data_IF_072033094729
#
_entry.id   IF_072033094729
#
_cell.length_a   1.000
_cell.length_b   1.000
_cell.length_c   1.000
_cell.angle_alpha   90.00
_cell.angle_beta   90.00
_cell.angle_gamma   90.00
#
_symmetry.space_group_name_H-M   'P 1'
#
loop_
_entity.id
_entity.type
_entity.pdbx_description
1 polymer ?
#
# COMPACT_ATOMS: atom_id res chain seq x y z
N UNK A 1 -23.11 -19.30 22.04
CA UNK A 1 -21.31 -18.67 22.53
C UNK A 1 -20.99 -19.21 21.88
N UNK A 2 -20.79 -18.28 20.56
CA UNK A 2 -19.95 -18.25 19.50
C UNK A 2 -18.62 -17.82 19.74
N UNK A 3 -17.57 -19.03 19.68
CA UNK A 3 -16.29 -18.49 19.56
C UNK A 3 -15.73 -17.85 19.34
N UNK A 4 -15.38 -17.07 19.62
CA UNK A 4 -14.05 -15.30 18.57
C UNK A 4 -13.42 -16.49 18.29
N UNK A 5 -13.66 -16.96 16.85
CA UNK A 5 -12.52 -17.96 16.66
C UNK A 5 -11.17 -16.92 16.45
N UNK A 6 -10.39 -16.44 17.59
CA UNK A 6 -9.25 -15.86 17.57
C UNK A 6 -8.69 -15.64 16.43
N UNK A 7 -8.32 -14.94 15.38
CA UNK A 7 -7.58 -14.89 14.29
C UNK A 7 -5.66 -15.37 14.75
N UNK A 8 -5.53 -16.38 14.72
CA UNK A 8 -4.45 -16.80 15.84
C UNK A 8 -3.50 -16.30 14.56
N UNK A 9 -2.54 -15.68 14.94
CA UNK A 9 -1.11 -15.57 13.90
C UNK A 9 -0.77 -17.22 13.15
N UNK A 10 -0.58 -18.02 14.19
CA UNK A 10 -0.37 -19.38 13.96
C UNK A 10 -1.30 -20.17 12.72
N UNK A 11 -2.63 -19.53 12.79
CA UNK A 11 -3.33 -20.31 11.31
C UNK A 11 -2.89 -19.24 10.04
N UNK A 12 -2.51 -18.64 9.96
CA UNK A 12 -1.90 -17.37 9.07
C UNK A 12 -0.44 -18.18 8.62
N UNK A 13 0.35 -18.03 9.54
CA UNK A 13 1.61 -18.70 9.55
C UNK A 13 1.97 -20.02 8.51
N UNK A 14 0.51 -20.75 9.41
CA UNK A 14 0.67 -21.88 8.61
C UNK A 14 0.00 -22.28 7.32
N UNK A 15 -0.69 -20.96 6.35
CA UNK A 15 -1.02 -20.81 5.25
C UNK A 15 -0.23 -19.91 4.31
N UNK A 16 1.20 -19.36 5.19
CA UNK A 16 2.29 -19.25 4.52
C UNK A 16 3.03 -19.82 3.64
N UNK A 17 2.74 -19.31 1.91
CA UNK A 17 3.16 -20.03 0.85
C UNK A 17 4.82 -19.48 0.30
N UNK A 18 5.64 -20.71 -0.10
CA UNK A 18 6.59 -20.81 -0.61
C UNK A 18 6.75 -19.50 -2.08
N UNK A 19 6.73 -18.46 -1.84
CA UNK A 19 7.16 -17.15 -2.54
C UNK A 19 8.04 -16.49 -2.56
N UNK A 20 8.93 -16.49 -4.17
CA UNK A 20 10.64 -15.40 -4.07
C UNK A 20 10.07 -14.21 -3.53
N UNK A 21 10.93 -13.78 -2.89
CA UNK A 21 11.09 -12.28 -1.91
C UNK A 21 11.83 -11.35 -3.13
N UNK A 22 10.64 -10.15 -3.22
CA UNK A 22 11.28 -9.04 -4.21
C UNK A 22 10.78 -10.20 -5.76
N UNK A 23 9.65 -10.49 -6.00
CA UNK A 23 9.45 -10.96 -7.31
C UNK A 23 8.02 -10.70 -7.68
N UNK A 24 7.25 -10.50 -8.73
CA UNK A 24 6.12 -10.60 -9.27
C UNK A 24 5.47 -12.29 -9.37
N UNK A 25 4.69 -12.49 -8.39
CA UNK A 25 4.38 -14.15 -8.59
C UNK A 25 3.40 -14.25 -10.30
N UNK A 26 2.97 -15.26 -10.00
CA UNK A 26 2.44 -15.80 -11.17
C UNK A 26 0.66 -15.04 -10.99
N UNK A 27 -0.08 -14.67 -12.15
CA UNK A 27 -1.46 -14.30 -11.72
C UNK A 27 -1.76 -12.93 -11.00
N UNK A 28 -0.58 -12.15 -10.92
CA UNK A 28 -0.26 -10.77 -10.60
C UNK A 28 -0.91 -10.09 -12.10
N UNK A 29 -1.43 -9.01 -11.88
CA UNK A 29 -1.88 -7.97 -12.88
C UNK A 29 -1.28 -6.58 -13.37
N UNK A 30 -1.20 -6.22 -11.42
CA UNK A 30 -0.55 -5.01 -11.54
C UNK A 30 -0.04 -4.80 -10.09
N UNK A 31 0.71 -3.79 -9.92
CA UNK A 31 1.69 -3.76 -8.03
C UNK A 31 0.84 -2.51 -7.59
N UNK A 32 0.59 -2.26 -6.72
CA UNK A 32 0.05 -0.89 -5.84
C UNK A 32 1.20 -1.36 -4.81
N UNK A 33 1.58 0.23 -4.13
CA UNK A 33 2.56 0.50 -3.02
C UNK A 33 1.67 1.31 -1.74
N UNK A 34 2.24 0.74 -0.82
CA UNK A 34 1.55 1.20 0.41
C UNK A 34 2.46 1.92 1.05
N UNK A 35 2.65 2.91 2.05
CA UNK A 35 3.85 3.74 2.25
C UNK A 35 3.14 4.00 4.00
N UNK A 36 3.53 3.84 5.00
CA UNK A 36 3.35 4.33 6.25
C UNK A 36 4.44 5.12 6.78
N UNK A 37 4.16 5.89 7.47
CA UNK A 37 5.17 7.25 8.22
C UNK A 37 5.16 7.02 9.61
N UNK A 38 6.21 6.53 9.89
CA UNK A 38 6.78 6.19 11.47
C UNK A 38 7.40 7.12 11.67
N UNK A 39 7.02 8.17 12.99
CA UNK A 39 7.80 9.10 13.67
C UNK A 39 8.87 8.57 14.68
N UNK A 40 9.35 9.40 15.61
CA UNK A 40 9.55 9.20 16.55
C UNK A 40 11.00 8.91 16.70
N UNK A 41 11.62 8.21 17.76
CA UNK A 41 13.05 7.41 17.65
C UNK A 41 13.81 6.80 16.22
N UNK A 42 12.64 6.16 15.83
CA UNK A 42 13.04 4.79 14.76
C UNK A 42 12.19 5.45 13.56
N UNK A 43 12.61 6.72 13.04
CA UNK A 43 12.06 7.25 12.01
C UNK A 43 11.96 6.23 11.28
N UNK A 44 11.01 6.07 10.06
CA UNK A 44 11.32 5.01 8.98
C UNK A 44 10.00 5.35 8.18
N UNK A 45 10.00 5.50 6.12
CA UNK A 45 8.90 4.51 5.84
C UNK A 45 8.54 3.19 5.64
N UNK A 46 7.72 3.15 6.53
CA UNK A 46 7.16 1.52 6.34
C UNK A 46 6.24 1.14 4.61
N UNK A 47 6.87 0.79 3.96
CA UNK A 47 6.72 -0.23 2.53
C UNK A 47 5.95 -1.15 2.39
N UNK A 48 4.87 -1.70 1.63
CA UNK A 48 4.82 -2.84 1.27
C UNK A 48 3.67 -2.81 0.42
N UNK A 49 4.36 -3.56 -0.96
CA UNK A 49 4.09 -3.60 -2.08
C UNK A 49 3.37 -4.70 -2.40
N UNK A 50 1.94 -5.00 -3.28
CA UNK A 50 0.61 -5.72 -3.31
C UNK A 50 0.74 -5.82 -4.68
N UNK A 51 0.55 -6.82 -5.16
CA UNK A 51 0.52 -7.47 -6.70
C UNK A 51 -1.15 -7.61 -6.24
N UNK A 52 -1.78 -7.56 -7.40
CA UNK A 52 -2.74 -7.64 -7.20
C UNK A 52 -3.41 -8.65 -8.70
N UNK A 53 -4.35 -9.43 -8.91
CA UNK A 53 -4.95 -10.16 -9.71
C UNK A 53 -6.38 -9.89 -10.44
N UNK A 54 -6.79 -10.94 -10.44
CA UNK A 54 -8.27 -10.73 -10.90
C UNK A 54 -9.12 -10.72 -9.63
N UNK A 55 -10.47 -10.58 -9.77
CA UNK A 55 -11.10 -10.81 -8.74
C UNK A 55 -11.00 -10.63 -7.10
N UNK A 56 -9.78 -9.72 -7.07
CA UNK A 56 -9.26 -9.64 -5.83
C UNK A 56 -8.70 -10.26 -5.08
N UNK A 57 -7.94 -11.16 -5.78
CA UNK A 57 -6.84 -12.26 -5.65
C UNK A 57 -5.58 -11.16 -5.26
N UNK A 58 -4.69 -11.67 -4.53
CA UNK A 58 -3.39 -10.84 -4.31
C UNK A 58 -2.33 -11.47 -3.19
N UNK A 59 -1.29 -10.51 -4.09
CA UNK A 59 -0.32 -11.27 -3.50
C UNK A 59 0.91 -9.46 -2.76
N UNK A 60 1.31 -10.41 -1.32
CA UNK A 60 2.42 -9.47 -0.71
C UNK A 60 3.63 -9.89 -1.71
N UNK A 61 4.24 -8.69 -2.29
CA UNK A 61 5.59 -8.87 -3.01
C UNK A 61 6.58 -8.75 -2.66
N UNK A 62 6.51 -7.49 -1.80
CA UNK A 62 7.73 -6.92 -0.80
C UNK A 62 6.89 -6.34 0.19
N UNK A 63 8.00 -5.97 1.06
CA UNK A 63 7.76 -5.26 2.66
C UNK A 63 9.62 -5.09 3.16
N UNK A 64 9.45 -3.67 2.98
CA UNK A 64 10.52 -3.05 3.56
C UNK A 64 10.86 -1.70 4.35
N UNK A 65 11.57 -0.91 5.11
CA UNK A 65 11.62 0.11 5.23
C UNK A 65 12.82 1.03 4.74
N UNK A 66 12.32 2.09 4.44
CA UNK A 66 13.49 3.15 4.15
C UNK A 66 13.76 4.05 5.33
N UNK A 67 15.39 4.02 5.67
CA UNK A 67 15.06 4.04 7.12
C UNK A 67 16.56 5.48 6.80
N UNK A 68 17.01 5.30 5.73
CA UNK A 68 18.16 6.06 5.11
C UNK A 68 18.29 7.47 4.22
N UNK A 69 18.44 8.36 4.45
CA UNK A 69 18.29 9.52 3.74
C UNK A 69 19.34 10.16 2.74
N UNK A 70 19.16 10.93 1.76
CA UNK A 70 20.32 11.45 0.57
C UNK A 70 21.54 12.11 1.33
N UNK A 71 20.52 12.88 2.68
CA UNK A 71 21.81 13.63 3.14
C UNK A 71 22.48 12.57 3.93
N UNK A 72 23.82 13.16 4.12
CA UNK A 72 24.85 12.30 4.45
C UNK A 72 25.99 13.32 5.70
N UNK A 73 25.93 12.92 7.02
CA UNK A 73 26.85 13.57 7.59
C UNK A 73 28.41 14.09 7.42
N UNK A 74 28.44 14.75 8.34
CA UNK A 74 30.49 14.90 8.05
C UNK A 74 31.71 14.14 7.84
N UNK A 75 31.15 12.86 7.96
CA UNK A 75 31.58 11.33 7.50
C UNK A 75 31.30 11.07 6.22
N UNK A 76 30.91 11.29 5.70
CA UNK A 76 30.25 11.24 3.97
C UNK A 76 28.65 10.02 4.53
N UNK A 77 28.60 9.39 5.75
CA UNK A 77 27.48 8.21 5.95
C UNK A 77 26.16 8.90 6.19
N UNK A 78 25.01 8.25 5.29
CA UNK A 78 23.75 8.23 5.03
C UNK A 78 22.89 8.27 6.38
N UNK A 79 23.09 9.77 7.16
CA UNK A 79 22.00 10.04 7.97
C UNK A 79 20.25 9.35 7.89
N UNK A 80 20.17 9.22 9.60
CA UNK A 80 18.49 8.68 9.18
C UNK A 80 17.60 9.75 8.79
N UNK A 81 16.19 9.01 7.94
CA UNK A 81 15.69 10.28 7.71
C UNK A 81 14.91 10.91 8.43
N UNK A 82 14.15 12.11 8.71
CA UNK A 82 13.03 12.80 9.91
C UNK A 82 11.88 13.59 8.63
N UNK A 83 10.90 12.17 8.38
CA UNK A 83 9.90 12.86 7.56
C UNK A 83 9.26 14.17 8.05
N UNK A 84 9.28 14.51 9.53
CA UNK A 84 8.30 15.57 9.99
C UNK A 84 9.20 16.97 9.79
N UNK A 85 11.15 16.95 9.41
CA UNK A 85 11.84 17.70 9.35
C UNK A 85 12.15 17.91 8.30
N UNK A 86 12.38 16.88 7.10
CA UNK A 86 13.35 16.97 5.88
C UNK A 86 12.20 16.53 4.82
N UNK A 87 11.58 17.72 4.13
CA UNK A 87 10.87 17.35 2.91
C UNK A 87 11.30 16.81 2.10
N UNK A 88 12.55 16.67 1.59
CA UNK A 88 13.30 16.41 0.61
C UNK A 88 13.55 14.60 0.85
N UNK A 89 13.38 14.19 2.38
CA UNK A 89 13.46 12.68 2.33
C UNK A 89 12.33 12.08 2.15
N UNK A 90 11.18 12.51 1.77
CA UNK A 90 10.47 12.09 1.13
C UNK A 90 10.20 11.89 -0.56
N UNK A 91 11.33 12.53 -1.40
CA UNK A 91 11.37 12.42 -2.63
C UNK A 91 12.38 10.80 -2.74
N UNK A 92 12.78 10.47 -1.88
CA UNK A 92 12.84 8.51 -1.58
C UNK A 92 11.90 7.62 -1.79
N UNK A 93 9.94 7.96 -1.93
CA UNK A 93 9.14 7.46 -2.26
C UNK A 93 8.77 6.88 -3.74
N UNK A 94 9.51 8.13 -4.38
CA UNK A 94 9.93 8.13 -5.91
C UNK A 94 10.21 7.14 -6.24
N UNK A 95 11.99 7.29 -6.09
CA UNK A 95 13.11 6.47 -6.69
C UNK A 95 12.68 5.63 -5.91
N UNK A 96 12.55 5.04 -4.78
CA UNK A 96 12.81 3.89 -4.20
C UNK A 96 11.34 3.01 -4.23
N UNK A 97 10.17 3.08 -4.49
CA UNK A 97 9.00 2.82 -4.38
C UNK A 97 8.40 3.39 -5.64
N UNK A 98 7.75 4.29 -6.17
CA UNK A 98 6.87 4.68 -7.29
C UNK A 98 7.07 4.37 -8.54
N UNK A 99 8.89 4.30 -8.68
CA UNK A 99 9.64 4.22 -10.13
C UNK A 99 10.16 2.74 -10.05
N UNK A 100 10.25 2.56 -8.72
CA UNK A 100 11.10 1.01 -8.92
C UNK A 100 10.14 -0.13 -9.59
N UNK A 101 10.55 -1.27 -9.81
CA UNK A 101 10.62 -2.39 -11.05
C UNK A 101 10.56 -3.57 -9.93
N UNK A 102 9.79 -5.13 -10.37
CA UNK A 102 10.32 -5.84 -9.79
C UNK A 102 10.36 -7.31 -10.99
N UNK A 103 10.71 -7.62 -11.03
CA UNK A 103 10.90 -8.97 -11.65
C UNK A 103 9.88 -9.68 -11.89
N UNK A 104 9.37 -10.38 -12.71
CA UNK A 104 8.24 -11.52 -13.06
C UNK A 104 9.04 -12.71 -12.72
N UNK A 105 8.22 -13.73 -12.04
CA UNK A 105 8.60 -15.14 -11.17
C UNK A 105 8.99 -15.74 -12.84
N UNK A 106 7.89 -16.08 -13.73
CA UNK A 106 7.73 -16.63 -15.04
C UNK A 106 8.79 -16.08 -16.14
N UNK A 107 9.53 -15.03 -16.25
CA UNK A 107 9.55 -14.45 -17.12
C UNK A 107 10.68 -12.78 -16.44
N UNK A 108 11.81 -13.78 -15.70
CA UNK A 108 12.59 -12.74 -14.97
C UNK A 108 13.44 -11.22 -15.99
N UNK A 109 13.06 -11.30 -17.05
CA UNK A 109 13.58 -10.50 -18.01
C UNK A 109 12.72 -9.06 -17.91
N UNK A 110 11.68 -9.37 -17.87
CA UNK A 110 10.35 -8.41 -17.88
C UNK A 110 10.30 -8.32 -16.32
N UNK A 111 10.02 -6.74 -15.99
CA UNK A 111 9.43 -5.99 -14.74
C UNK A 111 8.23 -4.98 -14.76
N UNK A 112 7.64 -5.43 -13.63
CA UNK A 112 6.34 -4.73 -13.56
C UNK A 112 7.04 -3.88 -12.16
N UNK A 113 6.49 -2.32 -12.82
CA UNK A 113 6.39 -1.09 -11.78
C UNK A 113 5.45 -1.15 -11.20
N UNK A 114 5.16 0.00 -9.88
CA UNK A 114 4.11 0.42 -9.12
C UNK A 114 3.31 1.40 -10.17
N UNK A 115 1.97 0.00 -9.86
CA UNK A 115 1.01 1.54 -11.29
C UNK A 115 0.47 2.70 -10.00
N UNK A 116 0.13 2.79 -8.24
CA UNK A 116 -0.12 4.01 -7.95
C UNK A 116 0.92 3.69 -6.43
N UNK A 117 0.94 4.24 -5.59
CA UNK A 117 0.95 4.68 -4.29
C UNK A 117 0.22 5.38 -3.43
N UNK A 118 -0.15 4.87 -2.56
CA UNK A 118 -0.88 5.37 -1.28
C UNK A 118 0.20 5.54 -0.22
N UNK A 119 0.15 6.78 0.68
CA UNK A 119 0.78 7.24 1.75
C UNK A 119 0.10 7.79 3.14
N UNK A 120 0.24 7.36 3.80
CA UNK A 120 -0.72 7.86 5.26
C UNK A 120 -0.14 9.37 5.41
N UNK A 121 -0.87 10.45 5.05
CA UNK A 121 -0.15 11.76 5.36
C UNK A 121 -0.58 11.96 6.82
N UNK A 122 -1.09 11.41 7.44
CA UNK A 122 -1.30 11.42 9.64
C UNK A 122 0.34 11.16 10.07
N UNK A 123 0.61 11.74 11.20
CA UNK A 123 1.80 11.69 11.80
C UNK A 123 1.95 12.65 12.75
N UNK A 124 3.55 12.86 12.93
CA UNK A 124 3.69 14.13 13.97
C UNK A 124 4.21 14.99 13.25
N UNK A 125 4.24 16.09 14.27
CA UNK A 125 4.18 17.42 13.73
C UNK A 125 5.17 17.41 12.29
N UNK A 126 4.62 18.40 11.32
CA UNK A 126 5.41 18.66 10.36
C UNK A 126 5.33 17.45 9.24
N UNK A 127 4.50 16.47 9.52
CA UNK A 127 4.97 14.87 8.44
C UNK A 127 3.27 15.74 7.71
N UNK A 128 2.46 15.85 8.31
CA UNK A 128 0.85 15.98 7.04
C UNK A 128 1.61 17.45 6.21
N UNK A 129 2.36 18.58 6.54
CA UNK A 129 2.21 19.39 5.57
C UNK A 129 3.61 18.88 4.41
N UNK A 130 4.41 18.34 5.15
CA UNK A 130 5.58 17.39 4.11
C UNK A 130 4.82 16.50 3.07
N UNK A 131 3.91 15.37 3.75
CA UNK A 131 3.31 15.08 2.89
C UNK A 131 2.43 15.49 1.36
N UNK A 132 1.72 16.93 2.13
CA UNK A 132 1.12 17.98 0.59
C UNK A 132 2.08 18.55 0.21
N UNK A 133 3.64 18.47 0.79
CA UNK A 133 4.52 19.21 0.21
C UNK A 133 5.06 18.14 -1.02
N UNK A 134 5.23 16.87 -0.50
CA UNK A 134 5.44 15.98 -1.47
C UNK A 134 4.31 15.71 -2.58
N UNK A 135 3.32 15.85 -2.45
CA UNK A 135 2.27 15.34 -3.12
C UNK A 135 2.27 16.70 -4.16
N UNK A 136 2.57 17.84 -4.09
CA UNK A 136 2.80 18.98 -4.85
C UNK A 136 4.23 18.81 -5.62
N UNK A 137 5.48 18.45 -5.04
CA UNK A 137 6.13 17.97 -5.64
C UNK A 137 6.02 16.74 -7.10
N UNK A 138 5.24 15.82 -6.27
CA UNK A 138 4.73 14.63 -7.81
C UNK A 138 3.71 15.21 -8.71
N UNK A 139 3.33 16.56 -8.59
CA UNK A 139 2.46 17.34 -9.67
C UNK A 139 3.29 17.59 -10.06
N UNK A 140 4.12 18.49 -9.94
CA UNK A 140 4.78 19.04 -11.19
C UNK A 140 6.01 18.02 -11.82
N UNK A 141 6.28 16.91 -11.29
CA UNK A 141 7.10 15.78 -11.86
C UNK A 141 5.44 15.05 -12.70
N UNK A 142 4.88 15.19 -12.88
CA UNK A 142 3.71 14.63 -13.36
C UNK A 142 3.22 13.20 -12.78
N UNK A 143 3.59 12.77 -11.62
CA UNK A 143 2.99 11.49 -10.73
C UNK A 143 1.90 11.95 -9.79
N UNK A 144 1.30 13.07 -10.23
CA UNK A 144 -0.04 13.39 -10.05
C UNK A 144 -1.10 12.53 -9.75
N UNK A 145 -1.61 11.69 -10.50
CA UNK A 145 -2.32 10.56 -10.85
C UNK A 145 -2.09 8.85 -10.32
N UNK A 146 -0.92 8.99 -9.72
CA UNK A 146 -0.24 8.26 -9.42
C UNK A 146 -0.15 7.87 -7.47
N UNK A 147 -0.14 9.15 -7.05
CA UNK A 147 0.40 9.35 -5.61
C UNK A 147 -0.94 9.65 -4.80
N UNK A 148 -1.06 9.50 -4.27
CA UNK A 148 -2.38 9.33 -3.47
C UNK A 148 -1.78 9.54 -1.92
N UNK A 149 -2.80 10.45 -0.91
CA UNK A 149 -2.51 10.39 0.05
C UNK A 149 -3.74 10.20 1.07
N UNK A 150 -3.91 9.33 1.99
CA UNK A 150 -4.51 9.21 2.95
C UNK A 150 -4.48 9.29 4.19
N UNK A 151 -6.42 9.29 4.86
CA UNK A 151 -6.08 9.82 6.53
C UNK A 151 -7.38 9.03 6.74
N UNK A 152 -7.08 8.44 8.30
CA UNK A 152 -8.16 7.76 8.67
C UNK A 152 -9.43 8.60 8.63
N UNK A 153 -10.63 8.51 8.52
CA UNK A 153 -11.28 9.19 8.85
C UNK A 153 -12.45 8.91 10.17
N UNK A 154 -12.54 9.90 11.09
CA UNK A 154 -12.54 10.19 12.55
C UNK A 154 -14.25 10.15 12.48
N UNK A 155 -15.09 10.22 11.19
CA UNK A 155 -16.69 10.26 11.19
C UNK A 155 -16.95 9.20 9.95
N UNK A 156 -17.62 8.27 10.87
CA UNK A 156 -18.71 7.40 9.97
C UNK A 156 -19.34 8.02 9.29
N UNK A 157 -18.92 6.96 7.90
CA UNK A 157 -19.92 7.26 7.09
C UNK A 157 -20.51 6.19 5.74
N UNK A 158 -21.25 6.41 5.16
CA UNK A 158 -21.59 5.55 4.42
C UNK A 158 -20.89 4.94 3.05
N UNK A 159 -19.77 5.70 2.79
CA UNK A 159 -19.00 5.23 1.76
C UNK A 159 -17.24 4.73 2.36
N UNK A 160 -16.83 3.63 2.09
CA UNK A 160 -15.93 3.36 2.17
C UNK A 160 -14.34 4.36 2.23
N UNK A 161 -14.49 5.44 1.33
CA UNK A 161 -13.80 6.94 1.04
C UNK A 161 -14.63 7.37 0.72
N UNK A 162 -14.15 8.88 0.90
CA UNK A 162 -14.14 10.09 0.39
C UNK A 162 -13.16 10.67 -0.49
N UNK A 163 -13.11 11.47 -0.95
CA UNK A 163 -12.05 12.48 -1.61
C UNK A 163 -12.63 14.11 -0.74
N UNK A 164 -11.38 14.48 -0.35
CA UNK A 164 -11.73 15.67 0.27
C UNK A 164 -10.53 16.52 -0.22
N UNK A 165 -10.59 18.34 -0.06
CA UNK A 165 -9.19 18.93 -0.23
C UNK A 165 -9.24 19.85 0.74
N UNK A 166 -8.69 19.95 1.87
CA UNK A 166 -8.57 20.14 2.84
C UNK A 166 -7.97 21.92 2.27
N UNK A 167 -8.98 22.83 3.24
CA UNK A 167 -8.83 24.23 3.02
C UNK A 167 -8.98 24.61 4.33
N UNK A 168 -7.52 25.48 4.87
CA UNK A 168 -7.38 25.77 6.20
C UNK A 168 -6.83 27.55 6.23
N UNK A 169 -6.35 28.15 4.60
CA UNK A 169 -6.39 29.23 4.58
C UNK A 169 -7.16 30.28 5.60
N UNK A 170 -8.35 30.26 6.31
CA UNK A 170 -8.72 31.30 6.59
C UNK A 170 -8.53 30.60 8.76
N UNK A 171 -7.76 29.59 9.17
CA UNK A 171 -8.31 28.98 10.04
C UNK A 171 -6.85 28.93 11.02
N UNK A 172 -6.40 29.93 11.83
CA UNK A 172 -5.68 30.19 12.51
C UNK A 172 -5.01 29.03 13.66
N UNK A 173 -6.32 27.71 13.94
CA UNK A 173 -6.40 27.00 15.11
C UNK A 173 -5.58 25.82 14.25
N UNK A 174 -5.06 25.68 13.30
CA UNK A 174 -4.95 24.50 12.23
C UNK A 174 -3.40 24.35 12.02
N UNK A 175 -2.79 23.40 12.30
CA UNK A 175 -0.91 23.26 12.40
C UNK A 175 -1.14 23.13 10.88
N UNK A 176 -1.55 22.78 10.21
CA UNK A 176 -1.17 22.26 8.27
C UNK A 176 -1.62 23.35 7.59
N UNK A 177 -0.89 23.97 6.98
CA UNK A 177 -1.32 24.70 5.91
C UNK A 177 -1.51 23.78 4.52
N UNK A 178 -3.04 24.02 4.33
CA UNK A 178 -3.25 23.08 2.97
C UNK A 178 -4.65 24.33 2.40
N UNK A 179 -3.97 24.75 1.27
CA UNK A 179 -4.49 25.63 0.39
C UNK A 179 -5.67 24.93 -1.09
N UNK A 180 -6.53 23.93 -0.43
CA UNK A 180 -7.30 23.34 -0.84
C UNK A 180 -7.20 22.89 -2.52
N UNK A 181 -6.16 22.40 -2.81
CA UNK A 181 -5.55 21.70 -3.82
C UNK A 181 -4.84 20.47 -3.37
N UNK A 182 -4.61 20.02 -2.62
CA UNK A 182 -4.44 18.51 -2.49
C UNK A 182 -5.32 17.63 -2.33
N UNK A 183 -5.89 16.58 -2.75
CA UNK A 183 -6.43 15.49 -2.47
C UNK A 183 -6.30 15.04 -1.30
N UNK A 184 -6.90 14.65 -0.59
CA UNK A 184 -6.86 13.83 0.62
C UNK A 184 -7.92 12.52 0.63
N UNK A 185 -7.68 11.57 0.40
CA UNK A 185 -8.58 10.56 0.73
C UNK A 185 -8.67 10.01 2.32
N UNK A 186 -9.75 10.50 2.59
CA UNK A 186 -10.14 9.97 3.76
C UNK A 186 -10.91 8.68 3.70
N UNK A 187 -10.20 7.56 4.74
CA UNK A 187 -10.34 6.08 4.73
C UNK A 187 -12.15 5.82 6.29
N UNK A 188 -12.62 4.88 5.45
CA UNK A 188 -13.49 4.59 6.61
C UNK A 188 -12.71 2.87 7.33
N UNK A 189 -11.49 2.88 7.86
CA UNK A 189 -11.00 1.88 8.31
C UNK A 189 -11.46 0.92 8.83
N UNK A 190 -12.67 0.80 9.93
CA UNK A 190 -13.34 -0.25 10.47
C UNK A 190 -13.96 -0.91 9.31
N UNK A 191 -14.30 -0.34 8.19
CA UNK A 191 -14.82 -0.92 7.07
C UNK A 191 -14.18 -1.99 6.09
N UNK A 192 -12.69 -1.29 5.84
CA UNK A 192 -11.24 -2.02 5.48
C UNK A 192 -10.96 -2.79 6.05
N UNK A 193 -11.04 -2.59 7.50
CA UNK A 193 -9.99 -3.64 8.13
C UNK A 193 -11.03 -5.16 8.03
N UNK A 194 -12.34 -5.23 8.52
CA UNK A 194 -13.59 -5.95 7.93
C UNK A 194 -13.27 -6.74 6.58
N UNK A 195 -13.03 -6.17 5.42
CA UNK A 195 -13.37 -6.31 4.33
C UNK A 195 -12.09 -7.61 4.15
N UNK A 196 -10.47 -6.76 4.82
CA UNK A 196 -9.44 -7.20 4.87
C UNK A 196 -9.17 -8.66 5.78
N UNK A 197 -10.16 -8.52 6.74
CA UNK A 197 -10.83 -9.85 7.72
C UNK A 197 -11.14 -10.92 7.51
N UNK A 198 -12.31 -10.48 6.44
CA UNK A 198 -12.95 -11.68 5.33
C UNK A 198 -12.01 -12.18 4.53
N UNK A 199 -11.31 -11.31 3.49
CA UNK A 199 -10.45 -11.90 2.86
C UNK A 199 -9.45 -12.64 3.42
N UNK A 200 -8.78 -12.79 4.91
CA UNK A 200 -7.84 -13.59 5.60
C UNK A 200 -8.21 -14.82 5.79
N UNK A 201 -9.67 -14.96 6.61
CA UNK A 201 -10.39 -15.85 6.79
C UNK A 201 -10.25 -16.92 5.58
N UNK A 202 -10.51 -17.24 4.14
CA UNK A 202 -10.32 -17.40 3.27
C UNK A 202 -9.43 -18.55 3.48
N UNK A 203 -9.85 -19.92 3.14
CA UNK A 203 -8.73 -21.03 3.20
C UNK A 203 -8.07 -21.53 2.02
N UNK A 204 -9.21 -20.76 0.98
CA UNK A 204 -8.64 -21.48 -1.09
C UNK A 204 -8.41 -20.58 -1.49
N UNK A 205 -7.44 -20.44 -2.29
CA UNK A 205 -6.74 -19.42 -2.95
C UNK A 205 -8.02 -19.24 -3.98
N UNK A 206 -7.53 -17.79 -4.98
CA UNK A 206 -9.10 -17.72 -6.03
C UNK A 206 -9.61 -15.73 -5.35
N UNK A 207 -11.03 -15.84 -5.81
CA UNK A 207 -11.53 -14.21 -5.95
C UNK A 207 -11.22 -13.83 -4.15
N UNK A 208 -10.59 -12.63 -3.49
CA UNK A 208 -10.09 -12.00 -2.93
C UNK A 208 -9.06 -12.83 -1.84
N UNK A 209 -8.67 -14.04 -2.03
CA UNK A 209 -7.82 -14.75 -1.43
C UNK A 209 -5.88 -13.88 -1.20
N UNK A 210 -5.69 -14.05 -0.36
CA UNK A 210 -4.53 -13.13 0.11
C UNK A 210 -3.15 -13.96 0.50
N UNK A 211 -2.50 -13.78 -0.40
CA UNK A 211 -1.43 -15.03 -0.33
C UNK A 211 -0.13 -14.03 0.18
N UNK A 212 -0.05 -15.10 1.28
CA UNK A 212 1.33 -14.52 2.08
C UNK A 212 2.32 -15.19 1.97
N UNK A 213 3.52 -14.65 1.56
CA UNK A 213 5.26 -15.12 1.69
C UNK A 213 5.59 -15.86 3.00
N UNK A 214 6.17 -17.02 3.21
CA UNK A 214 7.05 -17.69 4.06
C UNK A 214 8.64 -17.00 4.71
N UNK A 215 8.85 -16.04 3.74
CA UNK A 215 9.91 -15.20 3.89
C UNK A 215 9.49 -14.04 5.17
N UNK A 216 8.42 -14.06 5.14
CA UNK A 216 7.62 -13.41 6.12
C UNK A 216 7.87 -13.53 7.67
N UNK A 217 8.41 -13.22 8.71
CA UNK A 217 8.68 -13.55 9.65
C UNK A 217 7.38 -13.12 10.50
N UNK A 218 7.57 -13.85 11.56
CA UNK A 218 6.30 -13.80 12.81
C UNK A 218 5.85 -12.51 12.90
N UNK A 219 6.96 -11.49 13.16
CA UNK A 219 6.12 -10.34 13.48
C UNK A 219 5.33 -10.08 12.57
N UNK A 220 5.76 -10.21 10.81
CA UNK A 220 4.12 -9.47 9.62
C UNK A 220 3.30 -9.82 10.45
N UNK A 221 2.81 -11.40 11.34
CA UNK A 221 1.85 -11.54 10.87
C UNK A 221 1.28 -11.34 12.56
N UNK A 222 2.21 -10.83 13.58
CA UNK A 222 1.73 -10.55 14.62
C UNK A 222 1.54 -9.04 14.42
N UNK A 223 1.93 -8.06 13.70
CA UNK A 223 1.52 -6.78 12.99
C UNK A 223 -0.20 -7.34 12.29
N UNK A 224 -0.02 -8.18 11.29
CA UNK A 224 -1.52 -8.30 10.60
C UNK A 224 -2.83 -8.99 11.92
N UNK A 225 -2.36 -9.26 13.20
CA UNK A 225 -3.43 -9.57 14.08
C UNK A 225 -3.59 -8.98 15.16
N UNK A 226 -2.66 -7.93 15.04
CA UNK A 226 -2.46 -6.99 16.25
C UNK A 226 -3.94 -6.42 17.10
N UNK A 227 -4.42 -5.71 15.88
CA UNK A 227 -5.92 -5.00 16.37
C UNK A 227 -6.58 -6.09 16.25
N UNK A 228 -7.80 -5.95 17.45
CA UNK A 228 -8.82 -6.74 17.97
C UNK A 228 -10.31 -6.11 17.33
N UNK A 229 -10.99 -6.79 16.78
CA UNK A 229 -12.28 -6.00 15.70
C UNK A 229 -13.62 -6.74 17.49
N UNK A 230 -13.49 -5.47 18.28
CA UNK A 230 -14.76 -4.90 19.58
C UNK A 230 -16.33 -5.24 19.49
N UNK A 231 -17.06 -5.76 20.24
CA UNK A 231 -18.28 -5.93 20.19
C UNK A 231 -19.30 -4.59 19.54
N UNK A 232 -18.61 -3.62 19.71
CA UNK A 232 -18.90 -1.99 19.50
C UNK A 232 -18.61 -1.58 17.71
N UNK A 233 -18.36 -2.73 17.05
CA UNK A 233 -18.13 -2.28 15.51
C UNK A 233 -16.78 -1.85 15.33
N UNK A 234 -15.96 -1.92 16.09
CA UNK A 234 -14.82 -0.82 16.37
C UNK A 234 -13.33 -1.79 15.91
N UNK A 235 -11.95 -1.61 15.01
CA UNK A 235 -10.67 -1.98 15.41
C UNK A 235 -10.00 -1.21 16.28
N UNK A 236 -9.57 -1.88 17.51
CA UNK A 236 -8.58 -1.52 18.28
C UNK A 236 -7.59 -2.51 19.04
N UNK A 237 -6.33 -1.44 19.09
CA UNK A 237 -5.50 -2.00 19.67
C UNK A 237 -5.18 -2.54 21.45
N UNK A 238 -5.13 -3.85 21.35
CA UNK A 238 -5.27 -4.09 22.78
C UNK A 238 -4.09 -3.36 23.76
N UNK A 239 -2.64 -3.16 23.23
CA UNK A 239 -1.52 -2.33 23.92
C UNK A 239 -0.94 -1.62 22.79
N UNK A 240 0.64 -1.46 22.93
CA UNK A 240 1.56 -0.36 22.13
C UNK A 240 2.09 -1.40 21.22
N UNK A 241 1.77 -2.61 20.62
CA UNK A 241 2.30 -3.05 19.34
C UNK A 241 1.56 -2.60 17.92
N UNK A 242 2.78 -3.21 17.14
CA UNK A 242 2.75 -2.57 15.79
C UNK A 242 1.69 -3.19 15.23
N UNK A 243 1.04 -2.54 14.05
CA UNK A 243 0.25 -3.40 13.30
C UNK A 243 0.26 -2.60 11.92
N UNK A 244 0.95 -2.72 11.41
CA UNK A 244 1.76 -1.93 10.18
C UNK A 244 1.09 -2.53 8.50
N UNK A 245 1.36 -3.88 9.00
CA UNK A 245 1.03 -4.84 8.15
C UNK A 245 -0.47 -5.15 7.37
N UNK A 246 -1.66 -4.69 8.77
CA UNK A 246 -2.68 -4.66 8.54
C UNK A 246 -3.76 -3.38 7.95
N UNK A 247 -2.86 -1.81 8.44
CA UNK A 247 -3.21 -1.07 7.74
C UNK A 247 -2.86 -0.52 6.49
N UNK A 248 -1.35 -1.46 5.99
CA UNK A 248 -0.96 -0.82 4.72
C UNK A 248 -1.54 -1.85 4.18
N UNK A 249 -1.85 -3.34 4.26
CA UNK A 249 -2.96 -3.86 3.36
C UNK A 249 -4.43 -3.07 3.01
N UNK A 250 -5.09 -2.47 4.18
CA UNK A 250 -6.64 -1.70 4.21
C UNK A 250 -6.22 -0.88 2.95
N UNK A 251 -4.84 -0.13 3.63
CA UNK A 251 -4.44 1.40 2.20
C UNK A 251 -4.50 0.59 0.79
N UNK A 252 -3.93 -0.41 0.51
CA UNK A 252 -3.39 -0.89 -0.74
C UNK A 252 -5.19 -1.53 -1.57
N UNK A 253 -5.66 -2.45 -0.59
CA UNK A 253 -7.26 -2.17 -0.66
C UNK A 253 -7.87 -0.71 -0.68
N UNK A 254 -8.00 0.10 -0.50
CA UNK A 254 -8.53 1.24 -0.99
C UNK A 254 -7.92 2.02 -1.87
N UNK A 255 -6.80 1.80 -2.32
CA UNK A 255 -5.93 2.40 -3.42
C UNK A 255 -6.28 1.77 -4.94
N UNK A 256 -6.70 0.05 -4.97
CA UNK A 256 -7.74 -0.21 -5.77
C UNK A 256 -9.02 -0.04 -5.76
N UNK A 257 -9.60 0.45 -5.33
CA UNK A 257 -10.95 0.36 -5.22
C UNK A 257 -11.03 1.78 -5.58
N UNK A 258 -10.07 2.75 -5.62
CA UNK A 258 -10.49 3.90 -5.72
C UNK A 258 -9.92 4.24 -7.25
N UNK A 259 -9.05 3.30 -7.84
CA UNK A 259 -8.91 2.79 -9.12
C UNK A 259 -9.88 2.42 -9.97
N UNK A 260 -11.06 2.04 -8.96
CA UNK A 260 -12.06 1.21 -9.91
C UNK A 260 -11.77 -0.16 -10.46
N UNK A 261 -10.98 -0.81 -9.43
CA UNK A 261 -10.88 -2.28 -9.68
C UNK A 261 -11.95 -3.17 -9.38
N UNK A 262 -13.06 -3.03 -8.37
CA UNK A 262 -14.14 -3.91 -8.78
C UNK A 262 -14.91 -3.46 -9.87
N UNK A 263 -14.69 -2.95 -11.00
CA UNK A 263 -15.69 -2.43 -11.92
C UNK A 263 -14.37 -2.86 -13.35
N UNK A 264 -13.81 -3.40 -13.24
CA UNK A 264 -13.02 -4.43 -14.20
C UNK A 264 -13.80 -5.57 -14.91
N UNK A 265 -14.16 -5.15 -15.69
CA UNK A 265 -13.83 -6.37 -16.95
C UNK A 265 -12.74 -7.68 -16.99
N UNK A 266 -12.89 -8.63 -16.56
CA UNK A 266 -11.37 -9.42 -16.70
C UNK A 266 -11.36 -10.15 -18.05
N UNK A 267 -12.19 -10.11 -18.62
CA UNK A 267 -12.37 -10.44 -20.29
C UNK A 267 -11.79 -9.41 -20.83
N UNK A 268 -12.08 -8.31 -21.09
CA UNK A 268 -11.66 -7.02 -21.68
C UNK A 268 -10.63 -5.85 -20.40
N UNK A 269 -9.31 -6.72 -19.56
CA UNK A 269 -9.30 -5.82 -18.61
C UNK A 269 -8.47 -4.14 -19.44
N UNK A 270 -8.37 -3.30 -18.41
CA UNK A 270 -7.94 -2.04 -18.65
C UNK A 270 -6.50 -1.91 -19.52
N UNK A 271 -5.92 -1.59 -20.29
CA UNK A 271 -4.64 -0.93 -20.23
C UNK A 271 -3.84 -1.58 -19.54
N UNK A 272 -3.73 -0.65 -17.95
CA UNK A 272 -2.64 -1.26 -17.20
C UNK A 272 -2.97 -2.58 -16.10
N UNK A 273 -3.66 -2.81 -16.45
CA UNK A 273 -4.14 -4.20 -15.55
C UNK A 273 -3.91 -5.53 -17.05
N UNK A 274 -3.36 -5.11 -17.84
CA UNK A 274 -3.12 -6.44 -19.09
C UNK A 274 -1.75 -6.66 -18.64
N UNK A 275 -1.64 -7.86 -18.64
CA UNK A 275 -0.12 -8.80 -18.89
C UNK A 275 0.49 -8.13 -20.05
N UNK A 276 1.75 -7.95 -19.71
CA UNK A 276 2.57 -7.62 -21.15
C UNK A 276 2.94 -8.91 -22.05
N UNK A 277 2.33 -8.49 -23.11
CA UNK A 277 2.25 -9.43 -24.15
C UNK A 277 3.23 -10.11 -24.15
N UNK A 278 3.12 -11.55 -24.00
CA UNK A 278 4.20 -12.46 -23.86
C UNK A 278 4.82 -12.61 -25.67
N UNK A 279 6.23 -12.22 -25.75
CA UNK A 279 7.25 -12.23 -27.37
C UNK A 279 7.02 -13.26 -27.93
N UNK A 280 6.27 -14.61 -27.21
CA UNK A 280 5.95 -15.50 -28.55
C UNK A 280 4.79 -15.10 -29.17
N UNK A 281 3.45 -14.17 -28.55
CA UNK A 281 2.27 -14.06 -29.13
C UNK A 281 2.82 -13.31 -30.88
N UNK A 282 3.82 -12.59 -30.86
CA UNK A 282 4.35 -11.75 -32.03
C UNK A 282 4.73 -12.40 -33.41
N UNK A 283 5.47 -14.01 -32.70
CA UNK A 283 5.80 -14.94 -33.79
C UNK A 283 4.97 -15.52 -34.34
N UNK A 284 3.66 -15.93 -34.52
CA UNK A 284 2.85 -16.90 -34.47
C UNK A 284 2.17 -15.77 -35.99
N UNK A 285 2.16 -14.38 -35.90
CA UNK A 285 1.14 -13.14 -36.44
C UNK A 285 2.17 -13.98 -38.47
N UNK A 286 3.33 -13.61 -38.21
CA UNK A 286 4.49 -13.16 -39.34
C UNK A 286 4.41 -14.92 -39.99
N UNK A 287 4.22 -16.07 -39.78
CA UNK A 287 4.53 -17.46 -40.08
C UNK A 287 3.08 -18.04 -40.55
N UNK A 288 1.82 -17.15 -40.91
CA UNK A 288 0.64 -17.44 -41.27
C UNK A 288 0.22 -16.80 -43.32
N UNK A 289 1.88 -15.93 -43.36
CA UNK A 289 1.37 -15.28 -44.83
C UNK A 289 2.80 -15.63 -45.22
N UNK A 290 2.54 -16.91 -45.53
CA UNK A 290 3.85 -17.23 -47.43
C UNK A 290 3.12 -18.66 -47.59
#
# INVERSE_FOLDING_TARGET
RISLDQRKAETLIARAEKLPPRRVPDGVRFLVATVDVQGGKKRRFVVQVVGYGSHGERWIVDRFNITRSLRCDESGEAMQINPGAYPEDWHLLITDVLERAWPLVVHPEQEMSVLCMGVDSGGEDGVTDNAYAFWRHCRREGFAGRVYLFKGDSTARSKIFSKSYPNNTGRSDRQARACGEVPLYLLQTNALKDRIASALDRKEPGANYVHIPDWLGDWFFEELTYEERGMDGKWTKPGKGANEALDLLCYAHALVMIRGYERINWDSPPPWARLPESAQSSRNTSAAVD
#
